data_IF_939374589293
#
_entry.id   IF_939374589293
#
_cell.length_a   1.000
_cell.length_b   1.000
_cell.length_c   1.000
_cell.angle_alpha   90.00
_cell.angle_beta   90.00
_cell.angle_gamma   90.00
#
_symmetry.space_group_name_H-M   'P 1'
#
loop_
_entity.id
_entity.type
_entity.pdbx_description
1 polymer ?
#
# COMPACT_ATOMS: atom_id res chain seq x y z
N UNK A 1 -0.74 4.84 -1.99
CA UNK A 1 -0.37 3.10 -1.34
C UNK A 1 -0.99 3.20 -0.27
N UNK A 2 -1.45 2.04 0.25
CA UNK A 2 -2.23 1.80 1.23
C UNK A 2 -1.56 0.57 1.85
N UNK A 3 -1.13 0.81 3.55
CA UNK A 3 -0.91 -0.37 3.87
C UNK A 3 -1.44 -0.89 5.38
N UNK A 4 -1.97 -2.26 4.70
CA UNK A 4 -2.85 -2.48 6.11
C UNK A 4 -2.23 -3.82 6.63
N UNK A 5 -2.11 -3.27 7.99
CA UNK A 5 -1.65 -4.37 8.97
C UNK A 5 -2.67 -5.42 9.37
N UNK A 6 -3.51 -5.22 9.43
CA UNK A 6 -4.60 -6.49 9.21
C UNK A 6 -5.75 -6.69 8.18
N UNK A 7 -5.77 -8.07 7.72
CA UNK A 7 -6.48 -8.16 6.87
C UNK A 7 -8.28 -8.02 6.92
N UNK A 8 -8.90 -7.33 7.82
CA UNK A 8 -10.04 -6.90 7.61
C UNK A 8 -9.82 -5.13 6.87
N UNK A 9 -10.94 -5.02 6.08
CA UNK A 9 -10.69 -3.84 5.25
C UNK A 9 -10.06 -4.23 3.83
N UNK A 10 -9.15 -5.24 3.48
CA UNK A 10 -8.60 -5.38 2.22
C UNK A 10 -9.35 -6.05 1.54
N UNK A 11 -10.47 -5.99 1.14
CA UNK A 11 -11.09 -6.90 0.54
C UNK A 11 -11.60 -5.47 -1.01
N UNK A 12 -11.98 -6.66 -1.97
CA UNK A 12 -12.23 -5.73 -3.60
C UNK A 12 -13.06 -4.52 -3.30
N UNK A 13 -13.73 -4.60 -2.60
CA UNK A 13 -14.75 -3.18 -2.67
C UNK A 13 -14.10 -1.91 -2.19
N UNK A 14 -13.16 -2.07 -0.91
CA UNK A 14 -12.39 -0.72 -0.41
C UNK A 14 -11.23 -0.89 -1.68
N UNK A 15 -10.63 -1.73 -2.22
CA UNK A 15 -9.65 -1.59 -3.26
C UNK A 15 -10.40 -0.67 -4.26
N UNK A 16 -11.32 -0.96 -4.72
CA UNK A 16 -12.19 -0.04 -5.77
C UNK A 16 -12.51 0.86 -5.89
N UNK A 17 -13.44 1.19 -4.12
CA UNK A 17 -13.45 2.66 -3.58
C UNK A 17 -12.29 3.66 -3.98
N UNK A 18 -10.53 2.85 -2.96
CA UNK A 18 -9.84 3.95 -2.89
C UNK A 18 -9.30 4.18 -4.61
N UNK A 19 -9.11 3.17 -5.19
CA UNK A 19 -9.16 3.78 -7.03
C UNK A 19 -9.85 4.94 -7.13
N UNK A 20 -11.30 4.91 -7.04
CA UNK A 20 -12.22 5.88 -7.61
C UNK A 20 -11.86 7.15 -6.82
N UNK A 21 -11.24 7.09 -5.48
CA UNK A 21 -10.71 8.44 -4.49
C UNK A 21 -9.72 9.03 -5.08
N UNK A 22 -8.88 8.12 -5.43
CA UNK A 22 -7.42 8.55 -6.50
C UNK A 22 -7.84 9.30 -7.60
N UNK A 23 -8.58 8.84 -8.41
CA UNK A 23 -9.27 9.39 -9.54
C UNK A 23 -10.11 11.19 -9.30
N UNK A 24 -10.54 10.90 -8.16
CA UNK A 24 -11.32 11.78 -8.10
C UNK A 24 -10.55 13.37 -7.25
N UNK A 25 -9.49 12.70 -6.59
CA UNK A 25 -8.22 13.54 -6.07
C UNK A 25 -7.54 14.13 -6.88
N UNK A 26 -7.12 13.53 -8.00
CA UNK A 26 -5.75 13.65 -9.14
C UNK A 26 -7.04 14.91 -10.42
N UNK A 27 -7.68 14.29 -10.67
CA UNK A 27 -8.51 14.88 -11.89
C UNK A 27 -8.71 16.71 -11.23
N UNK A 28 -8.56 17.58 -12.24
CA UNK A 28 -8.93 19.07 -12.26
C UNK A 28 -10.13 19.20 -13.48
N UNK A 29 -11.11 20.35 -12.79
CA UNK A 29 -12.16 20.63 -13.72
C UNK A 29 -11.77 20.90 -15.07
N UNK A 30 -12.32 20.43 -16.03
CA UNK A 30 -12.07 20.62 -17.28
C UNK A 30 -10.64 19.80 -17.89
N UNK A 31 -10.08 18.79 -16.95
CA UNK A 31 -9.14 17.94 -17.56
C UNK A 31 -9.98 16.80 -18.27
N UNK A 32 -9.00 16.58 -19.68
CA UNK A 32 -9.65 15.54 -20.49
C UNK A 32 -9.32 13.93 -19.76
N UNK A 33 -10.08 13.02 -20.21
CA UNK A 33 -10.22 11.92 -19.19
C UNK A 33 -8.87 11.43 -19.52
N UNK A 34 -8.39 11.19 -20.89
CA UNK A 34 -7.63 10.41 -21.53
C UNK A 34 -6.05 11.25 -20.85
N UNK A 35 -6.25 11.94 -19.83
CA UNK A 35 -5.29 12.73 -18.81
C UNK A 35 -5.10 12.31 -17.76
N UNK A 36 -5.66 11.21 -17.28
CA UNK A 36 -5.95 10.68 -16.07
C UNK A 36 -4.47 9.90 -15.72
N UNK A 37 -3.69 9.84 -14.78
CA UNK A 37 -2.53 9.56 -14.48
C UNK A 37 -2.54 7.55 -14.46
N UNK A 38 -1.59 7.33 -14.83
CA UNK A 38 -1.76 6.11 -14.17
C UNK A 38 -2.11 5.89 -12.77
N UNK A 39 -2.90 4.89 -12.17
CA UNK A 39 -3.01 4.81 -10.39
C UNK A 39 -2.60 3.53 -10.08
N UNK A 40 -1.60 3.29 -9.04
CA UNK A 40 -1.50 1.96 -8.14
C UNK A 40 -2.35 2.01 -6.38
N UNK A 41 -3.24 1.19 -6.44
CA UNK A 41 -3.73 1.06 -4.95
C UNK A 41 -3.22 -0.41 -4.62
N UNK A 42 -2.08 -0.58 -3.35
CA UNK A 42 -1.48 -1.24 -3.32
C UNK A 42 -1.48 -1.71 -1.48
N UNK A 43 -2.56 -3.18 -1.62
CA UNK A 43 -2.55 -4.06 -0.27
C UNK A 43 -1.27 -4.73 0.41
N UNK A 44 -0.80 -4.06 1.63
CA UNK A 44 0.39 -5.27 1.98
C UNK A 44 -0.34 -5.63 3.45
N UNK A 45 -0.88 -6.76 3.10
CA UNK A 45 -1.59 -8.13 4.03
C UNK A 45 -0.59 -8.70 4.78
N UNK A 46 -0.90 -8.87 6.14
CA UNK A 46 -0.31 -9.73 6.82
C UNK A 46 -0.46 -11.00 6.67
N UNK A 47 -1.31 -11.67 5.97
CA UNK A 47 -1.94 -12.93 5.53
C UNK A 47 -1.71 -13.27 3.75
N UNK A 48 -2.35 -14.25 3.37
CA UNK A 48 -2.94 -14.36 1.77
C UNK A 48 -4.02 -14.24 1.92
N UNK A 49 -4.34 -12.96 1.53
CA UNK A 49 -6.04 -12.46 1.50
C UNK A 49 -6.92 -13.27 0.48
N UNK A 50 -6.04 -13.50 -0.89
CA UNK A 50 -7.06 -14.23 -2.10
C UNK A 50 -6.39 -15.74 -1.62
N UNK A 51 -5.85 -16.41 -0.78
CA UNK A 51 -5.30 -17.45 -0.42
C UNK A 51 -5.15 -18.32 -1.85
N UNK A 52 -4.06 -17.90 -2.84
CA UNK A 52 -3.55 -18.95 -4.05
C UNK A 52 -2.18 -19.25 -3.50
N UNK A 53 -1.82 -18.78 -2.40
CA UNK A 53 -0.50 -19.02 -1.71
C UNK A 53 0.96 -17.99 -2.66
N UNK A 54 0.51 -17.16 -3.18
CA UNK A 54 1.33 -16.12 -3.89
C UNK A 54 1.73 -14.75 -3.73
N UNK A 55 3.26 -14.87 -3.54
CA UNK A 55 4.16 -13.93 -3.07
C UNK A 55 2.97 -12.22 -3.51
N UNK A 56 2.81 -11.96 -4.65
CA UNK A 56 1.96 -10.93 -4.77
C UNK A 56 0.87 -11.33 -6.12
N UNK A 57 0.09 -10.55 -5.77
CA UNK A 57 -1.24 -10.44 -6.99
C UNK A 57 -1.62 -9.21 -7.83
N UNK A 58 -1.76 -9.24 -8.92
CA UNK A 58 -1.83 -8.02 -9.91
C UNK A 58 -3.35 -8.24 -10.26
N UNK A 59 -4.08 -6.84 -9.94
CA UNK A 59 -5.32 -6.96 -9.99
C UNK A 59 -5.50 -6.19 -11.36
N UNK A 60 -5.90 -6.40 -12.49
CA UNK A 60 -6.34 -5.37 -13.42
C UNK A 60 -8.15 -5.88 -14.15
N UNK A 61 -8.26 -5.03 -15.37
CA UNK A 61 -9.52 -5.34 -15.84
C UNK A 61 -8.98 -5.97 -17.48
N UNK A 62 -10.37 -6.74 -17.61
CA UNK A 62 -9.85 -7.62 -18.77
C UNK A 62 -11.16 -6.85 -19.20
N UNK A 63 -11.17 -7.31 -20.89
CA UNK A 63 -12.45 -7.33 -21.63
C UNK A 63 -12.65 -9.33 -21.66
N UNK A 64 -13.79 -9.30 -20.75
CA UNK A 64 -13.83 -11.19 -21.02
C UNK A 64 -14.02 -12.06 -22.13
N UNK A 65 -14.78 -11.29 -23.43
CA UNK A 65 -15.08 -12.05 -24.34
C UNK A 65 -13.63 -12.21 -25.49
N UNK A 66 -12.79 -11.04 -24.93
CA UNK A 66 -11.06 -11.35 -25.89
C UNK A 66 -9.75 -12.21 -24.40
N UNK A 67 -10.29 -11.97 -23.29
CA UNK A 67 -9.24 -12.04 -22.53
C UNK A 67 -8.17 -11.04 -22.61
N UNK A 68 -7.93 -10.04 -23.39
CA UNK A 68 -7.32 -9.10 -23.25
C UNK A 68 -7.03 -8.00 -22.34
N UNK A 69 -6.21 -7.13 -22.00
CA UNK A 69 -6.39 -5.96 -20.99
C UNK A 69 -7.08 -4.94 -21.01
N UNK A 70 -7.99 -4.35 -20.67
CA UNK A 70 -8.55 -3.20 -21.00
C UNK A 70 -7.53 -2.04 -20.79
N UNK A 71 -6.97 -2.21 -20.39
CA UNK A 71 -5.62 -0.70 -20.23
C UNK A 71 -5.92 0.59 -19.60
N UNK A 72 -6.47 0.77 -19.14
CA UNK A 72 -7.40 1.82 -18.32
C UNK A 72 -6.35 2.74 -17.06
N UNK A 73 -4.95 2.16 -16.88
CA UNK A 73 -4.36 2.91 -15.95
C UNK A 73 -4.43 2.65 -15.14
N UNK A 74 -5.93 1.88 -14.32
CA UNK A 74 -5.97 1.95 -13.08
C UNK A 74 -5.36 -0.14 -12.49
N UNK A 75 -4.62 0.16 -11.18
CA UNK A 75 -3.86 -0.95 -11.24
C UNK A 75 -4.39 -0.93 -9.53
N UNK A 76 -4.74 -2.88 -9.09
CA UNK A 76 -4.39 -2.90 -7.72
C UNK A 76 -3.84 -4.06 -7.37
N UNK A 77 -2.93 -3.93 -6.44
CA UNK A 77 -1.71 -4.86 -5.85
C UNK A 77 -2.27 -5.28 -4.85
N UNK A 78 -2.12 -6.79 -4.45
CA UNK A 78 -2.52 -7.59 -3.06
C UNK A 78 -0.75 -8.35 -2.89
N UNK A 79 -0.23 -7.84 -1.75
CA UNK A 79 1.33 -8.16 -1.59
C UNK A 79 1.22 -8.89 -0.43
N UNK A 80 1.36 -9.82 0.22
CA UNK A 80 1.41 -10.97 0.92
C UNK A 80 2.74 -10.64 1.47
N UNK A 81 2.50 -10.02 2.78
CA UNK A 81 3.88 -10.09 3.70
C UNK A 81 4.24 -11.34 4.30
N UNK A 82 3.78 -12.41 4.17
CA UNK A 82 3.98 -14.01 4.49
C UNK A 82 5.77 -13.99 3.60
N UNK A 83 5.63 -13.38 2.53
CA UNK A 83 6.54 -13.97 1.77
C UNK A 83 7.89 -13.72 2.23
N UNK A 84 8.24 -15.24 1.92
CA UNK A 84 9.85 -15.24 2.89
C UNK A 84 11.22 -16.18 1.97
N UNK A 85 10.65 -15.67 0.54
CA UNK A 85 11.84 -15.73 -0.49
C UNK A 85 13.00 -15.00 -0.59
N UNK A 86 13.99 -15.79 -1.08
CA UNK A 86 15.03 -14.63 -0.99
C UNK A 86 15.37 -13.85 -2.62
N UNK A 87 13.98 -13.19 -2.96
CA UNK A 87 13.78 -12.20 -3.77
C UNK A 87 13.64 -10.47 -3.67
N UNK A 88 14.05 -9.34 -4.21
CA UNK A 88 13.61 -8.44 -3.73
C UNK A 88 12.63 -8.22 -2.94
N UNK A 89 11.29 -8.76 -3.53
CA UNK A 89 9.83 -8.54 -2.96
C UNK A 89 10.15 -9.39 -1.32
N UNK A 90 10.87 -10.68 -1.07
CA UNK A 90 10.85 -11.09 -0.04
C UNK A 90 12.05 -10.84 0.65
N UNK A 91 12.98 -9.53 0.83
CA UNK A 91 13.50 -9.10 1.55
C UNK A 91 12.53 -7.69 1.81
N UNK A 92 11.74 -6.76 1.41
CA UNK A 92 11.28 -6.03 1.10
C UNK A 92 10.15 -6.49 2.52
N UNK A 93 9.74 -7.25 1.72
CA UNK A 93 8.52 -7.63 3.24
C UNK A 93 9.20 -8.24 4.58
N UNK A 94 10.48 -8.91 4.76
CA UNK A 94 11.31 -9.15 6.09
C UNK A 94 11.23 -7.36 5.83
N UNK A 95 11.86 -6.33 5.68
CA UNK A 95 12.08 -5.37 6.12
C UNK A 95 10.92 -4.73 7.00
N UNK A 96 9.79 -5.16 6.18
CA UNK A 96 8.03 -4.27 7.02
C UNK A 96 7.62 -5.04 8.25
N UNK A 97 8.57 -6.60 8.23
CA UNK A 97 8.59 -7.02 9.59
C UNK A 97 9.35 -6.56 10.75
N UNK A 98 10.64 -5.99 10.82
CA UNK A 98 11.41 -5.68 11.19
C UNK A 98 11.46 -4.74 12.38
N UNK A 99 11.95 -5.02 13.63
CA UNK A 99 11.62 -3.72 14.25
C UNK A 99 12.48 -2.97 14.51
N UNK A 100 14.33 -3.43 14.60
CA UNK A 100 15.25 -2.96 14.28
C UNK A 100 15.97 -2.53 12.93
N UNK A 101 16.06 -1.10 12.72
CA UNK A 101 17.43 -1.13 11.35
C UNK A 101 18.27 -1.49 10.68
N UNK A 102 18.95 -2.13 11.45
CA UNK A 102 20.05 -3.51 11.65
C UNK A 102 19.74 -4.35 10.79
N UNK A 103 18.65 -4.94 11.13
CA UNK A 103 18.36 -5.84 10.60
C UNK A 103 17.44 -6.04 9.29
N UNK A 104 17.26 -4.53 8.63
CA UNK A 104 16.77 -4.23 7.77
C UNK A 104 17.50 -4.56 6.57
N UNK A 105 17.01 -5.18 5.00
CA UNK A 105 17.73 -5.15 3.91
C UNK A 105 18.26 -4.00 3.22
N UNK A 106 17.17 -3.12 3.14
CA UNK A 106 17.01 -1.62 2.24
C UNK A 106 17.31 -0.77 3.43
N UNK A 107 18.64 0.13 2.92
CA UNK A 107 19.18 0.89 3.41
C UNK A 107 18.60 2.56 3.54
N UNK A 108 17.46 2.54 2.68
CA UNK A 108 16.34 3.95 2.86
C UNK A 108 15.25 3.60 3.76
N UNK A 109 14.83 2.23 3.76
CA UNK A 109 14.08 1.69 5.45
C UNK A 109 15.10 2.11 6.86
N UNK A 110 15.75 1.21 6.56
CA UNK A 110 16.69 1.23 7.50
C UNK A 110 16.86 2.91 8.06
N UNK A 111 17.35 3.43 7.35
CA UNK A 111 17.55 4.85 7.61
C UNK A 111 16.40 5.67 8.37
N UNK A 112 15.07 5.05 7.54
CA UNK A 112 13.65 6.21 8.17
C UNK A 112 13.49 5.84 9.87
N UNK A 113 14.00 4.43 9.51
CA UNK A 113 13.37 3.85 10.87
C UNK A 113 14.29 4.39 12.17
N UNK A 114 15.75 4.09 11.65
CA UNK A 114 16.51 4.42 12.60
C UNK A 114 16.55 5.83 13.37
N UNK A 115 16.22 6.84 12.27
CA UNK A 115 15.40 8.17 12.33
C UNK A 115 14.42 8.44 13.17
N UNK A 116 13.50 7.45 13.27
CA UNK A 116 12.61 7.91 13.79
C UNK A 116 12.47 7.10 15.27
N UNK A 117 13.53 6.01 15.53
CA UNK A 117 13.39 5.90 16.70
C UNK A 117 14.67 6.58 17.63
N UNK A 118 15.44 7.08 17.02
CA UNK A 118 16.29 8.27 18.01
C UNK A 118 15.89 9.80 17.99
N UNK A 119 14.62 9.56 17.37
CA UNK A 119 14.17 11.08 17.27
C UNK A 119 12.75 10.68 18.41
N UNK A 120 12.75 9.65 19.33
CA UNK A 120 11.49 8.75 20.39
C UNK A 120 10.75 10.36 20.90
N UNK A 121 11.02 11.64 21.19
CA UNK A 121 10.40 11.94 21.80
C UNK A 121 9.58 13.30 20.79
N UNK A 122 9.86 13.53 19.39
CA UNK A 122 9.25 14.16 18.56
C UNK A 122 8.36 12.91 18.05
N UNK A 123 8.42 11.38 17.74
CA UNK A 123 7.06 10.78 17.11
C UNK A 123 6.46 10.30 18.39
N UNK A 124 6.99 10.79 19.52
CA UNK A 124 5.89 10.15 20.78
C UNK A 124 4.91 11.42 20.45
N UNK A 125 5.42 12.52 20.20
CA UNK A 125 4.45 14.22 20.29
C UNK A 125 4.03 14.24 18.65
N UNK A 126 4.36 13.99 18.07
CA UNK A 126 3.57 13.60 16.61
C UNK A 126 2.13 12.86 16.70
N UNK A 127 2.59 11.37 17.23
CA UNK A 127 1.72 10.63 17.30
C UNK A 127 0.33 11.22 18.55
N UNK A 128 0.98 11.70 19.33
CA UNK A 128 -0.43 12.31 20.38
C UNK A 128 -0.75 13.34 19.90
N UNK A 129 -0.41 14.54 18.64
CA UNK A 129 -0.93 15.55 17.97
C UNK A 129 -1.65 15.00 16.74
N UNK A 130 -1.29 13.71 16.36
CA UNK A 130 -2.44 13.32 15.50
C UNK A 130 -3.32 12.87 16.06
N UNK A 131 -3.57 12.04 17.14
CA UNK A 131 -4.17 11.60 17.98
C UNK A 131 -5.29 12.99 18.57
N UNK A 132 -4.68 14.09 18.96
CA UNK A 132 -5.18 15.16 19.07
C UNK A 132 -6.54 15.74 18.45
N UNK A 133 -5.74 15.52 17.00
CA UNK A 133 -6.47 16.11 16.19
C UNK A 133 -7.43 15.51 15.67
N UNK A 134 -7.49 13.86 15.66
CA UNK A 134 -8.66 13.08 14.88
C UNK A 134 -9.57 13.16 16.29
N UNK A 135 -9.15 13.51 17.74
CA UNK A 135 -10.36 13.78 18.93
C UNK A 135 -11.10 15.07 18.68
N UNK A 136 -10.25 15.95 18.68
CA UNK A 136 -11.10 17.46 17.94
C UNK A 136 -11.72 17.51 16.84
N UNK A 137 -12.21 16.80 15.72
CA UNK A 137 -12.78 16.38 14.07
C UNK A 137 -13.58 15.61 14.82
N UNK A 138 -13.86 15.04 16.16
CA UNK A 138 -14.93 14.41 16.46
C UNK A 138 -16.19 14.74 17.41
#
# INVERSE_FOLDING_TARGET
>A
MEIQRRDEGADAHRARYNSSLLDANLANLGDRYDALSETYVIFITERDVLKEGLPIYHIDRYVRETGKPFEDGSHILYVNAQCRSDTPLGKLMHDFRCTDARDMNYPVLAERVHYFKDNVKGATNMCRAVEQLVKDER
#
